data_IF_401720257094
#
_entry.id   IF_401720257094
#
_cell.length_a   1.000
_cell.length_b   1.000
_cell.length_c   1.000
_cell.angle_alpha   90.00
_cell.angle_beta   90.00
_cell.angle_gamma   90.00
#
_symmetry.space_group_name_H-M   'P 1'
#
loop_
_entity.id
_entity.type
_entity.pdbx_description
1 polymer ?
#
# COMPACT_ATOMS: atom_id res chain seq x y z
N UNK A 1 -59.44 -25.05 -8.10
CA UNK A 1 -60.22 -24.21 -8.12
C UNK A 1 -58.97 -23.18 -8.22
N UNK A 2 -58.92 -22.65 -9.27
CA UNK A 2 -59.80 -21.12 -10.05
C UNK A 2 -58.49 -20.14 -10.10
N UNK A 3 -57.60 -19.97 -10.76
CA UNK A 3 -57.13 -18.59 -11.41
C UNK A 3 -58.51 -17.83 -12.29
N UNK A 4 -58.35 -16.53 -11.92
CA UNK A 4 -58.45 -15.43 -12.85
C UNK A 4 -57.37 -14.11 -12.53
N UNK A 5 -56.29 -14.09 -13.48
CA UNK A 5 -55.85 -12.52 -14.65
C UNK A 5 -57.15 -11.09 -14.22
N UNK A 6 -55.87 -9.92 -14.07
CA UNK A 6 -56.62 -8.99 -15.20
C UNK A 6 -55.44 -7.47 -14.24
N UNK A 7 -55.00 -6.69 -14.91
CA UNK A 7 -55.06 -5.99 -16.37
C UNK A 7 -53.40 -5.37 -16.76
N UNK A 8 -53.44 -5.19 -17.77
CA UNK A 8 -52.06 -3.94 -18.26
C UNK A 8 -52.64 -2.65 -18.21
N UNK A 9 -51.81 -1.78 -18.18
CA UNK A 9 -51.71 -0.03 -18.37
C UNK A 9 -50.19 0.15 -19.20
N UNK A 10 -50.44 0.73 -20.15
CA UNK A 10 -49.37 0.88 -21.18
C UNK A 10 -48.83 2.28 -21.19
N UNK A 11 -47.72 3.14 -21.24
CA UNK A 11 -47.67 3.98 -21.89
C UNK A 11 -46.50 4.40 -22.61
N UNK A 12 -46.61 4.08 -24.01
CA UNK A 12 -46.09 4.52 -25.31
C UNK A 12 -46.18 5.92 -25.12
N UNK A 13 -45.23 6.92 -25.78
CA UNK A 13 -45.22 8.41 -26.41
C UNK A 13 -44.78 9.26 -25.17
N UNK A 14 -43.48 9.99 -25.47
CA UNK A 14 -43.28 10.60 -26.32
C UNK A 14 -41.70 10.99 -26.71
N UNK A 15 -40.79 10.64 -27.45
CA UNK A 15 -39.86 11.94 -27.83
C UNK A 15 -40.31 13.09 -28.55
N UNK A 16 -39.59 14.33 -28.24
CA UNK A 16 -39.43 15.23 -28.64
C UNK A 16 -39.90 16.60 -27.89
N UNK A 17 -38.76 16.98 -28.02
CA UNK A 17 -38.30 18.86 -27.81
C UNK A 17 -37.75 19.44 -27.13
N UNK A 18 -35.93 19.30 -27.12
CA UNK A 18 -35.16 19.72 -27.17
C UNK A 18 -34.98 21.05 -28.26
N UNK A 19 -35.78 22.11 -28.10
CA UNK A 19 -34.88 23.32 -28.79
C UNK A 19 -35.47 24.60 -27.87
N UNK A 20 -34.68 25.76 -27.98
CA UNK A 20 -34.73 26.83 -27.35
C UNK A 20 -35.38 27.32 -25.69
N UNK A 21 -33.88 27.47 -25.08
CA UNK A 21 -34.26 28.32 -24.06
C UNK A 21 -33.14 29.51 -23.82
N UNK A 22 -33.72 30.67 -24.26
CA UNK A 22 -33.29 32.12 -24.03
C UNK A 22 -32.18 32.44 -23.03
N UNK A 23 -31.36 33.14 -23.31
CA UNK A 23 -30.30 33.60 -22.07
C UNK A 23 -30.90 34.95 -21.81
N UNK A 24 -31.93 35.39 -22.06
CA UNK A 24 -32.81 36.45 -20.61
C UNK A 24 -33.35 36.59 -19.68
N UNK A 25 -32.98 35.66 -19.22
CA UNK A 25 -33.36 35.15 -17.34
C UNK A 25 -32.84 35.24 -16.67
N UNK A 26 -31.73 36.07 -16.67
CA UNK A 26 -30.61 35.68 -15.48
C UNK A 26 -31.35 37.43 -14.87
N UNK A 27 -31.45 37.90 -13.25
CA UNK A 27 -31.35 38.95 -12.90
C UNK A 27 -29.85 39.36 -12.58
N UNK A 28 -29.98 40.57 -12.70
CA UNK A 28 -28.47 41.86 -12.56
C UNK A 28 -28.34 41.84 -10.65
N UNK A 29 -27.05 41.56 -10.37
CA UNK A 29 -27.10 42.22 -9.14
C UNK A 29 -25.94 42.61 -8.96
N UNK A 30 -26.30 43.88 -8.72
CA UNK A 30 -25.05 44.80 -8.08
C UNK A 30 -24.22 44.92 -7.57
N UNK A 31 -23.10 45.62 -8.01
CA UNK A 31 -21.74 45.62 -7.48
C UNK A 31 -21.82 46.32 -6.03
N UNK A 32 -21.62 45.87 -4.82
CA UNK A 32 -21.26 46.96 -3.81
C UNK A 32 -19.68 46.77 -3.38
N UNK A 33 -19.52 47.54 -3.06
CA UNK A 33 -17.30 47.85 -2.91
C UNK A 33 -17.86 48.09 -1.42
N UNK A 34 -16.98 46.96 -0.75
CA UNK A 34 -16.43 46.77 0.82
C UNK A 34 -15.67 47.41 1.06
N UNK A 35 -15.27 48.42 1.95
CA UNK A 35 -14.70 49.79 2.83
C UNK A 35 -13.65 48.66 3.41
N UNK A 36 -12.33 49.25 3.25
CA UNK A 36 -11.34 49.24 4.14
C UNK A 36 -10.77 50.31 4.92
N UNK A 37 -11.40 50.09 6.12
CA UNK A 37 -10.98 51.10 6.97
C UNK A 37 -9.44 51.16 6.84
N UNK A 38 -8.93 52.45 7.09
CA UNK A 38 -7.37 52.64 7.70
C UNK A 38 -7.06 52.94 8.82
N UNK A 39 -6.68 51.75 9.65
CA UNK A 39 -6.27 52.15 10.99
C UNK A 39 -5.36 53.21 11.05
N UNK A 40 -5.47 54.14 11.34
CA UNK A 40 -4.74 55.51 12.21
C UNK A 40 -3.95 55.52 13.08
N UNK A 41 -2.64 55.75 12.90
CA UNK A 41 -1.14 55.66 14.01
C UNK A 41 -1.07 57.32 14.21
N UNK A 42 -1.22 57.81 15.20
CA UNK A 42 -0.52 59.26 15.93
C UNK A 42 0.81 59.53 15.26
N UNK A 43 0.61 61.01 14.53
CA UNK A 43 1.84 61.48 14.57
C UNK A 43 1.71 62.52 15.31
N UNK A 44 3.20 62.71 15.79
CA UNK A 44 4.14 63.61 16.65
C UNK A 44 5.44 63.48 16.55
N UNK A 45 6.80 64.48 16.85
CA UNK A 45 7.19 65.26 16.16
C UNK A 45 8.02 65.14 15.66
N UNK A 46 8.53 66.32 14.74
CA UNK A 46 9.92 66.39 13.76
C UNK A 46 11.34 66.62 14.60
N UNK A 47 12.67 65.53 14.64
CA UNK A 47 13.54 66.67 13.95
C UNK A 47 14.91 65.07 14.32
N UNK A 48 16.20 65.19 13.51
CA UNK A 48 16.67 64.42 13.15
C UNK A 48 18.22 64.35 14.02
N UNK A 49 18.86 62.96 14.33
CA UNK A 49 20.22 62.95 14.90
C UNK A 49 20.55 61.39 13.94
N UNK A 50 22.11 61.79 13.67
CA UNK A 50 22.70 60.65 12.83
C UNK A 50 23.14 59.59 13.23
N UNK A 51 23.04 58.58 12.93
CA UNK A 51 23.79 57.04 13.52
C UNK A 51 25.13 57.35 13.20
N UNK A 52 26.07 56.55 14.26
CA UNK A 52 27.28 56.86 14.02
C UNK A 52 27.37 54.95 13.11
N UNK A 53 28.13 54.88 12.05
CA UNK A 53 28.28 53.58 11.59
C UNK A 53 28.79 52.59 12.26
N UNK A 54 29.57 52.90 12.73
CA UNK A 54 30.85 52.27 13.77
C UNK A 54 30.28 50.76 14.54
N UNK A 55 28.34 50.71 14.81
CA UNK A 55 28.36 49.51 15.88
C UNK A 55 27.77 48.63 14.95
N UNK A 56 27.08 48.27 13.53
CA UNK A 56 26.81 47.87 12.58
C UNK A 56 27.64 46.80 12.31
N UNK A 57 28.81 46.79 12.52
CA UNK A 57 29.79 45.67 12.25
C UNK A 57 30.26 44.59 12.79
N UNK A 58 29.91 45.36 14.48
CA UNK A 58 30.53 44.44 15.15
C UNK A 58 29.49 43.28 15.29
N UNK A 59 28.16 43.48 15.12
CA UNK A 59 27.05 42.41 15.64
C UNK A 59 27.18 41.37 14.28
N UNK A 60 27.85 41.64 13.33
CA UNK A 60 28.17 40.63 11.87
C UNK A 60 29.44 39.59 12.03
N UNK A 61 29.99 40.60 12.82
CA UNK A 61 31.42 39.37 13.09
C UNK A 61 31.31 38.34 14.13
N UNK A 62 30.55 38.66 15.34
CA UNK A 62 30.08 37.53 16.17
C UNK A 62 28.80 36.75 15.54
N UNK A 63 28.07 37.23 14.74
CA UNK A 63 26.90 35.97 14.08
C UNK A 63 28.02 34.72 13.49
N UNK A 64 29.21 35.63 12.45
CA UNK A 64 29.63 34.77 11.40
C UNK A 64 30.62 33.49 12.45
N UNK A 65 31.43 33.81 13.69
CA UNK A 65 32.02 33.22 14.19
C UNK A 65 31.27 32.12 15.11
N UNK A 66 29.96 32.31 15.55
CA UNK A 66 29.12 31.83 16.23
C UNK A 66 28.44 30.37 15.15
N UNK A 67 28.04 30.96 13.64
CA UNK A 67 27.73 30.18 12.58
C UNK A 67 29.13 28.57 12.25
N UNK A 68 30.45 29.39 12.18
CA UNK A 68 31.13 28.66 11.86
C UNK A 68 31.48 27.15 13.03
N UNK A 69 31.81 28.02 14.14
CA UNK A 69 31.63 26.80 15.03
C UNK A 69 30.58 26.13 15.58
N UNK A 70 28.91 25.96 15.06
CA UNK A 70 28.32 25.32 14.64
C UNK A 70 28.67 24.33 13.82
N UNK A 71 28.97 24.92 12.50
CA UNK A 71 29.55 23.82 11.60
C UNK A 71 30.69 22.99 11.66
N UNK A 72 31.19 22.85 12.27
CA UNK A 72 32.82 21.89 12.85
C UNK A 72 32.30 20.91 13.97
N UNK A 73 31.37 21.41 15.16
CA UNK A 73 31.06 20.41 16.05
C UNK A 73 29.64 19.73 16.15
N UNK A 74 28.91 19.37 15.10
CA UNK A 74 28.36 18.55 14.46
C UNK A 74 28.59 17.42 14.17
N UNK A 75 30.03 16.63 14.80
CA UNK A 75 29.77 15.42 14.18
C UNK A 75 29.46 14.44 15.14
N UNK A 76 28.08 14.04 15.32
CA UNK A 76 27.51 12.96 15.48
C UNK A 76 26.75 12.07 14.59
N UNK A 77 28.02 10.91 14.24
CA UNK A 77 27.16 10.31 13.06
C UNK A 77 26.12 9.58 13.91
N UNK A 78 24.47 9.54 13.43
CA UNK A 78 23.34 8.92 13.52
C UNK A 78 23.34 8.22 12.32
N UNK A 79 22.46 7.15 12.54
CA UNK A 79 22.34 5.97 11.02
C UNK A 79 21.15 6.86 10.49
N UNK A 80 21.10 7.35 9.56
CA UNK A 80 20.05 8.24 8.78
C UNK A 80 19.13 7.17 7.81
N UNK A 81 18.01 6.47 8.36
CA UNK A 81 17.33 6.09 7.83
C UNK A 81 16.18 7.14 6.87
N UNK A 82 16.52 6.72 5.48
CA UNK A 82 15.94 7.50 4.30
C UNK A 82 14.67 7.56 4.38
N UNK A 83 14.28 8.44 4.54
CA UNK A 83 13.24 8.94 3.90
C UNK A 83 12.69 9.56 2.20
N UNK A 84 11.67 9.43 1.90
CA UNK A 84 11.71 9.42 0.16
C UNK A 84 12.44 10.73 0.12
N UNK A 85 13.19 10.62 -0.97
CA UNK A 85 13.37 10.98 -2.50
C UNK A 85 13.66 9.92 -3.19
N UNK A 86 14.12 9.76 -4.34
CA UNK A 86 14.09 9.29 -5.46
C UNK A 86 15.09 9.47 -6.14
N UNK A 87 16.80 10.01 -5.26
CA UNK A 87 18.18 10.06 -6.06
C UNK A 87 18.32 8.63 -6.03
N UNK A 88 17.75 8.07 -7.75
CA UNK A 88 18.76 6.77 -8.16
C UNK A 88 19.99 6.94 -8.35
N UNK A 89 20.43 5.88 -7.08
CA UNK A 89 21.98 5.59 -7.42
C UNK A 89 22.59 5.41 -8.99
N UNK A 90 23.16 6.63 -9.49
CA UNK A 90 23.84 6.01 -10.88
C UNK A 90 24.56 4.74 -10.55
N UNK A 91 23.91 3.32 -10.96
CA UNK A 91 24.04 2.41 -11.82
C UNK A 91 25.58 2.31 -11.87
N UNK A 92 26.48 1.27 -10.65
CA UNK A 92 27.79 1.54 -10.68
C UNK A 92 28.14 0.18 -9.34
N UNK A 93 26.89 -0.09 -8.54
CA UNK A 93 27.50 -1.15 -7.61
C UNK A 93 26.01 -2.47 -7.42
N UNK A 94 26.07 -3.33 -9.08
CA UNK A 94 25.26 -4.74 -8.50
C UNK A 94 27.23 -5.27 -9.17
N UNK A 95 27.82 -6.34 -8.47
CA UNK A 95 28.25 -7.21 -9.36
C UNK A 95 27.06 -8.32 -9.81
N UNK A 96 26.79 -8.59 -11.22
CA UNK A 96 26.01 -9.59 -11.77
C UNK A 96 26.20 -11.16 -11.27
N UNK A 97 27.02 -11.12 -10.47
CA UNK A 97 27.63 -12.66 -10.34
C UNK A 97 26.77 -13.16 -8.55
N UNK A 98 26.61 -12.10 -7.84
CA UNK A 98 25.39 -12.68 -6.61
C UNK A 98 24.53 -13.33 -6.89
N UNK A 99 24.97 -14.68 -6.62
CA UNK A 99 23.98 -16.24 -6.77
C UNK A 99 22.34 -16.05 -6.00
N UNK A 100 22.45 -15.22 -5.19
CA UNK A 100 21.61 -15.05 -4.05
C UNK A 100 20.24 -14.42 -4.12
N UNK A 101 19.74 -14.79 -5.86
CA UNK A 101 18.38 -14.05 -6.49
C UNK A 101 18.00 -15.05 -6.59
N UNK A 102 16.37 -15.06 -6.48
CA UNK A 102 15.25 -15.46 -7.33
C UNK A 102 15.12 -14.78 -8.45
N UNK A 103 15.56 -15.56 -10.05
CA UNK A 103 15.63 -15.34 -11.31
C UNK A 103 14.43 -14.51 -11.47
N UNK A 104 12.88 -14.57 -11.23
CA UNK A 104 12.12 -13.97 -11.51
C UNK A 104 11.56 -12.67 -10.74
N UNK A 105 11.99 -12.97 -9.60
CA UNK A 105 11.30 -12.01 -8.39
C UNK A 105 12.45 -10.95 -8.80
N UNK A 106 12.18 -9.60 -9.01
CA UNK A 106 12.86 -8.22 -8.67
C UNK A 106 13.62 -8.14 -6.95
N UNK A 107 14.75 -7.84 -6.83
CA UNK A 107 15.81 -7.47 -5.48
C UNK A 107 15.49 -6.82 -4.46
N UNK A 108 13.76 -6.21 -4.82
CA UNK A 108 12.80 -5.64 -4.31
C UNK A 108 11.91 -5.67 -3.07
N UNK A 109 12.44 -5.11 -1.09
CA UNK A 109 11.44 -5.40 -0.39
C UNK A 109 10.91 -3.63 -0.22
N UNK A 110 9.63 -3.90 -0.23
CA UNK A 110 8.59 -2.62 0.10
C UNK A 110 7.82 -3.56 1.47
N UNK A 111 7.87 -2.48 2.17
CA UNK A 111 6.69 -2.25 3.62
C UNK A 111 6.35 -0.80 3.53
N UNK A 112 4.87 -0.93 3.83
CA UNK A 112 4.06 0.47 4.01
C UNK A 112 3.53 0.95 5.09
N UNK A 113 4.19 2.11 5.47
CA UNK A 113 3.56 2.80 6.59
C UNK A 113 3.33 4.46 6.28
N UNK A 114 2.05 4.51 6.07
CA UNK A 114 1.75 5.96 5.52
C UNK A 114 1.92 7.10 6.18
N UNK A 115 1.67 6.89 7.47
CA UNK A 115 1.45 7.91 8.54
C UNK A 115 3.13 8.12 9.33
N UNK A 116 4.16 7.65 8.44
CA UNK A 116 5.52 8.00 8.31
C UNK A 116 5.34 9.10 9.35
N UNK A 117 6.36 8.47 10.53
CA UNK A 117 7.44 9.75 11.16
C UNK A 117 8.32 8.77 11.57
N UNK A 118 10.07 9.44 12.45
CA UNK A 118 10.43 8.74 12.93
C UNK A 118 10.07 7.96 14.44
N UNK A 119 8.95 9.07 14.79
CA UNK A 119 8.53 8.40 16.07
C UNK A 119 7.51 7.11 16.10
N UNK A 120 6.37 7.16 14.94
CA UNK A 120 6.06 5.92 14.35
C UNK A 120 6.40 4.72 14.34
N UNK A 121 7.62 4.97 13.85
CA UNK A 121 8.21 3.63 13.50
C UNK A 121 8.74 2.65 14.22
N UNK A 122 9.13 3.38 15.44
CA UNK A 122 10.29 2.99 16.55
C UNK A 122 9.83 1.51 16.58
N UNK A 123 8.92 1.33 16.99
CA UNK A 123 8.17 -0.35 17.15
C UNK A 123 8.29 -1.02 16.26
N UNK A 124 8.73 -0.50 15.00
CA UNK A 124 8.47 -1.53 14.06
C UNK A 124 10.39 -1.74 13.59
N UNK A 125 11.16 -0.93 14.32
CA UNK A 125 12.79 -1.01 13.95
C UNK A 125 13.41 -2.09 13.54
N UNK A 126 13.16 -3.35 14.66
CA UNK A 126 13.69 -4.61 14.95
C UNK A 126 13.49 -5.30 13.49
N UNK A 127 11.98 -5.54 13.02
CA UNK A 127 11.47 -6.36 12.13
C UNK A 127 12.01 -5.17 10.44
N UNK A 128 12.12 -4.01 10.95
CA UNK A 128 12.74 -3.45 9.18
C UNK A 128 14.11 -4.13 9.54
N UNK A 129 15.24 -4.09 10.48
CA UNK A 129 16.20 -4.30 10.71
C UNK A 129 16.17 -5.77 10.07
N UNK A 130 15.49 -6.41 10.14
CA UNK A 130 15.55 -8.17 10.10
C UNK A 130 15.44 -8.22 8.41
N UNK A 131 14.76 -7.94 7.53
CA UNK A 131 14.75 -7.82 6.01
C UNK A 131 15.71 -7.11 5.53
N UNK A 132 16.42 -6.17 6.25
CA UNK A 132 18.01 -5.38 5.57
C UNK A 132 19.20 -5.93 5.97
N UNK A 133 18.68 -7.03 6.91
CA UNK A 133 19.97 -7.92 7.55
C UNK A 133 20.07 -9.04 6.55
N UNK A 134 18.53 -9.56 6.84
CA UNK A 134 18.93 -11.14 5.62
C UNK A 134 18.77 -10.72 4.48
N UNK A 135 18.45 -9.36 3.66
CA UNK A 135 18.55 -9.34 2.19
C UNK A 135 19.67 -8.02 2.08
N UNK A 136 20.37 -8.57 1.67
CA UNK A 136 21.77 -7.47 1.33
C UNK A 136 21.76 -6.83 0.52
N UNK A 137 22.03 -7.90 -0.69
CA UNK A 137 22.05 -7.53 -1.93
C UNK A 137 20.68 -6.50 -2.56
N UNK A 138 19.02 -6.91 -1.55
CA UNK A 138 17.87 -6.06 -2.11
C UNK A 138 17.80 -5.15 -1.64
N UNK A 139 17.53 -3.57 -2.60
CA UNK A 139 16.62 -2.75 -2.27
C UNK A 139 15.56 -2.15 -1.37
N UNK A 140 15.68 -1.96 0.24
CA UNK A 140 14.63 -1.84 1.03
C UNK A 140 13.86 -0.60 0.63
N UNK A 141 12.64 -0.27 0.67
CA UNK A 141 12.15 0.94 0.39
C UNK A 141 10.60 0.64 1.75
N UNK A 142 10.60 1.93 2.20
CA UNK A 142 9.26 1.96 3.31
C UNK A 142 8.36 3.19 2.91
N UNK A 143 7.53 3.13 2.22
CA UNK A 143 6.34 3.31 1.39
C UNK A 143 5.89 4.65 2.50
N UNK A 144 5.58 5.91 2.08
CA UNK A 144 4.42 6.60 3.17
C UNK A 144 4.10 7.20 2.05
N UNK A 145 3.18 8.36 2.55
CA UNK A 145 1.76 8.54 1.80
C UNK A 145 2.69 9.46 0.74
N UNK A 146 3.50 10.37 0.57
CA UNK A 146 4.07 10.88 -0.67
C UNK A 146 4.50 10.08 -1.51
N UNK A 147 5.16 9.14 -1.32
CA UNK A 147 5.27 7.77 -1.61
C UNK A 147 4.65 7.17 -2.87
N UNK A 148 3.60 6.85 -1.58
CA UNK A 148 2.56 6.37 -2.33
C UNK A 148 1.53 7.10 -3.70
N UNK A 149 1.49 8.64 -3.38
CA UNK A 149 0.66 9.42 -4.18
C UNK A 149 1.68 9.61 -5.40
N UNK A 150 3.39 9.35 -5.42
CA UNK A 150 4.14 9.84 -6.14
C UNK A 150 3.98 8.52 -7.48
N UNK A 151 3.69 7.28 -6.69
CA UNK A 151 3.70 6.26 -7.72
C UNK A 151 1.83 5.85 -8.79
N UNK A 152 0.92 6.61 -7.60
CA UNK A 152 -0.32 6.61 -8.05
C UNK A 152 -0.48 7.74 -9.03
N UNK A 153 0.24 8.77 -9.14
CA UNK A 153 0.20 9.84 -9.77
C UNK A 153 1.12 9.85 -11.36
N UNK A 154 2.16 8.78 -11.28
CA UNK A 154 2.70 8.39 -12.27
C UNK A 154 1.56 7.15 -13.41
N UNK A 155 0.92 6.87 -12.86
CA UNK A 155 -0.36 6.00 -13.18
C UNK A 155 -1.47 6.66 -13.87
N UNK A 156 -1.13 8.08 -13.35
CA UNK A 156 -2.68 8.89 -14.53
C UNK A 156 -2.06 9.36 -15.88
N UNK A 157 -1.14 9.21 -16.12
CA UNK A 157 -0.38 9.07 -17.78
C UNK A 157 -0.35 7.93 -18.76
N UNK A 158 -0.98 6.60 -17.49
CA UNK A 158 -0.96 5.19 -18.63
C UNK A 158 -2.24 5.58 -19.14
N UNK A 159 -2.58 5.02 -20.35
CA UNK A 159 -3.57 4.32 -21.13
C UNK A 159 -4.19 3.67 -20.54
N UNK A 160 -3.72 2.57 -19.90
CA UNK A 160 -4.60 1.61 -19.29
C UNK A 160 -4.41 1.55 -17.66
N UNK A 161 -3.61 2.13 -17.14
CA UNK A 161 -3.75 2.51 -16.00
C UNK A 161 -4.74 3.97 -15.01
N UNK A 162 -4.70 4.70 -16.02
CA UNK A 162 -5.22 5.91 -15.01
C UNK A 162 -6.52 5.81 -14.63
N UNK A 163 -7.27 4.67 -15.04
CA UNK A 163 -8.47 4.32 -14.10
C UNK A 163 -8.37 4.32 -12.43
N UNK A 164 -6.85 4.15 -12.21
CA UNK A 164 -6.60 3.59 -10.76
C UNK A 164 -6.50 4.66 -10.13
N UNK A 165 -6.11 6.09 -10.35
CA UNK A 165 -5.95 7.43 -9.30
C UNK A 165 -7.16 7.82 -8.59
N UNK A 166 -8.13 8.11 -9.51
CA UNK A 166 -9.82 8.33 -8.87
C UNK A 166 -10.16 7.36 -7.86
N UNK A 167 -9.97 6.17 -7.97
CA UNK A 167 -10.41 4.90 -7.20
C UNK A 167 -9.81 4.78 -5.87
N UNK A 168 -8.46 5.13 -6.10
CA UNK A 168 -7.04 5.09 -4.91
C UNK A 168 -8.20 6.07 -3.99
N UNK A 169 -8.25 7.51 -4.56
CA UNK A 169 -8.15 8.45 -3.73
C UNK A 169 -9.88 8.43 -3.06
N UNK A 170 -10.86 7.96 -3.56
CA UNK A 170 -12.27 7.10 -3.07
C UNK A 170 -12.14 6.15 -2.14
N UNK A 171 -10.87 5.62 -1.65
CA UNK A 171 -10.51 4.93 -0.68
C UNK A 171 -10.27 5.40 0.78
N UNK A 172 -11.22 5.76 1.57
CA UNK A 172 -11.33 6.91 2.24
C UNK A 172 -10.23 6.38 3.54
N UNK A 173 -9.80 4.88 4.30
CA UNK A 173 -9.46 4.34 4.18
C UNK A 173 -8.10 4.23 4.73
N UNK A 174 -6.83 4.59 5.45
CA UNK A 174 -5.78 4.22 5.29
C UNK A 174 -5.30 3.03 5.54
N UNK A 175 -6.09 1.83 6.02
CA UNK A 175 -5.97 0.20 5.65
C UNK A 175 -6.42 -0.01 4.53
N UNK A 176 -7.40 0.56 3.76
CA UNK A 176 -7.98 0.15 2.47
C UNK A 176 -6.66 0.23 1.68
N UNK A 177 -6.40 1.54 1.76
CA UNK A 177 -5.07 2.27 1.36
C UNK A 177 -3.79 1.10 0.81
N UNK A 178 -3.52 0.75 1.82
CA UNK A 178 -2.07 -0.07 2.14
C UNK A 178 -2.44 -1.46 1.97
N UNK A 179 -3.68 -1.73 1.83
CA UNK A 179 -4.13 -3.12 1.35
C UNK A 179 -3.70 -3.48 -0.44
N UNK A 180 -4.57 -1.86 -0.79
CA UNK A 180 -4.54 -1.98 -1.89
C UNK A 180 -2.82 -1.66 -3.04
N UNK A 181 -2.29 -0.96 -2.20
CA UNK A 181 -1.12 -0.45 -2.33
C UNK A 181 -0.15 -2.15 -2.37
N UNK A 182 0.28 -2.52 -1.75
CA UNK A 182 0.93 -3.98 -1.62
C UNK A 182 0.65 -5.05 -2.97
N UNK A 183 -0.47 -5.24 -3.41
CA UNK A 183 -1.07 -5.75 -4.43
C UNK A 183 -0.59 -4.78 -5.46
N UNK A 184 -1.17 -3.34 -5.60
CA UNK A 184 -0.21 -2.68 -6.95
C UNK A 184 0.97 -2.30 -6.94
N UNK A 185 1.50 -2.29 -5.88
CA UNK A 185 3.28 -2.41 -6.27
C UNK A 185 4.17 -3.70 -6.62
N UNK A 186 3.27 -4.29 -6.19
CA UNK A 186 4.10 -6.03 -6.60
C UNK A 186 3.81 -6.52 -8.59
N UNK A 187 2.54 -5.69 -8.69
CA UNK A 187 1.69 -5.81 -10.17
C UNK A 187 2.91 -5.10 -10.46
N UNK A 188 2.92 -4.02 -10.37
CA UNK A 188 4.11 -2.82 -11.18
C UNK A 188 5.52 -3.22 -11.27
N UNK A 189 5.86 -3.46 -9.86
CA UNK A 189 7.40 -3.10 -9.61
C UNK A 189 8.12 -4.80 -9.05
N UNK A 190 7.23 -5.79 -9.02
CA UNK A 190 7.40 -6.97 -8.52
C UNK A 190 8.37 -7.01 -6.98
N UNK A 191 8.79 -8.14 -6.50
CA UNK A 191 9.82 -7.94 -5.24
C UNK A 191 8.65 -8.55 -4.13
N UNK A 192 9.04 -7.90 -2.96
CA UNK A 192 8.46 -8.50 -1.81
C UNK A 192 7.70 -7.75 -1.02
N UNK A 193 6.83 -7.44 -0.54
CA UNK A 193 5.86 -6.62 0.10
C UNK A 193 5.70 -8.14 1.63
N UNK A 194 5.91 -6.97 2.77
CA UNK A 194 5.69 -7.40 4.04
C UNK A 194 5.09 -6.59 5.04
N UNK A 195 3.76 -6.61 6.10
CA UNK A 195 3.44 -5.83 7.08
C UNK A 195 4.84 -5.63 7.94
N UNK A 196 4.52 -4.45 8.53
CA UNK A 196 5.73 -3.32 9.26
C UNK A 196 5.99 -4.54 10.57
N UNK A 197 4.64 -5.45 10.85
CA UNK A 197 4.95 -5.94 12.37
C UNK A 197 5.42 -7.48 11.76
N UNK A 198 6.08 -7.43 10.62
CA UNK A 198 6.54 -8.98 10.44
C UNK A 198 8.16 -8.82 10.35
N UNK A 199 8.61 -10.37 11.34
CA UNK A 199 10.27 -10.45 11.26
C UNK A 199 10.47 -11.27 10.05
N UNK A 200 11.33 -10.99 8.74
CA UNK A 200 12.22 -11.81 8.20
C UNK A 200 13.37 -12.42 8.93
N UNK A 201 13.05 -14.41 8.96
CA UNK A 201 13.92 -15.28 9.47
C UNK A 201 14.35 -15.44 8.93
N UNK A 202 14.15 -16.07 7.66
CA UNK A 202 15.13 -16.17 6.13
C UNK A 202 15.54 -15.38 5.10
N UNK A 203 16.43 -15.39 4.54
CA UNK A 203 16.70 -14.69 2.76
C UNK A 203 15.39 -14.90 2.28
N UNK A 204 15.17 -14.47 1.15
CA UNK A 204 14.08 -14.77 0.49
C UNK A 204 14.64 -15.86 -1.01
N UNK A 205 15.88 -15.96 -1.20
CA UNK A 205 16.26 -17.30 -2.15
C UNK A 205 16.38 -18.65 -1.33
N UNK A 206 16.07 -18.71 -0.18
CA UNK A 206 15.86 -19.76 0.79
C UNK A 206 14.46 -20.56 0.85
N UNK A 207 13.37 -19.19 0.33
CA UNK A 207 12.03 -19.26 0.38
C UNK A 207 11.80 -20.67 -0.55
N UNK A 208 12.43 -20.68 -1.71
CA UNK A 208 12.16 -21.54 -2.70
C UNK A 208 13.23 -22.77 -2.92
N UNK A 209 12.93 -24.34 -2.79
CA UNK A 209 13.71 -25.17 -3.31
C UNK A 209 14.24 -24.99 -4.41
N UNK A 210 15.37 -26.08 -4.46
CA UNK A 210 16.42 -25.29 -5.84
C UNK A 210 15.79 -25.88 -7.20
N UNK A 211 14.77 -26.86 -6.91
CA UNK A 211 14.02 -27.43 -8.31
C UNK A 211 12.86 -26.01 -9.05
N UNK A 212 12.47 -25.26 -8.16
CA UNK A 212 11.35 -24.81 -7.90
C UNK A 212 12.01 -23.04 -8.98
N UNK A 213 13.09 -23.15 -8.04
CA UNK A 213 13.93 -21.59 -8.08
C UNK A 213 13.81 -21.06 -10.05
N UNK A 214 14.20 -21.83 -11.10
CA UNK A 214 14.30 -21.30 -12.09
C UNK A 214 12.34 -20.96 -12.56
N UNK A 215 11.35 -21.78 -12.34
CA UNK A 215 10.57 -21.28 -12.82
C UNK A 215 9.24 -20.36 -11.75
N UNK A 216 9.53 -20.46 -10.64
CA UNK A 216 8.85 -19.79 -9.29
C UNK A 216 8.50 -18.21 -9.90
N UNK A 217 7.70 -17.34 -10.33
CA UNK A 217 7.16 -16.30 -10.53
C UNK A 217 6.79 -15.91 -9.36
N UNK A 218 5.54 -16.56 -8.55
CA UNK A 218 4.79 -16.03 -7.55
C UNK A 218 4.77 -16.97 -6.62
N UNK A 219 4.93 -16.37 -5.22
CA UNK A 219 5.02 -17.48 -3.60
C UNK A 219 3.93 -17.01 -3.02
N UNK A 220 3.39 -17.84 -2.57
CA UNK A 220 1.72 -17.88 -1.41
C UNK A 220 2.04 -18.67 -0.39
N UNK A 221 2.12 -18.22 0.54
CA UNK A 221 1.94 -18.69 1.95
C UNK A 221 -0.02 -18.96 2.59
N UNK A 222 0.36 -20.47 3.20
CA UNK A 222 -1.00 -20.25 4.00
C UNK A 222 -0.85 -19.63 5.44
N UNK A 223 -1.96 -18.71 5.50
CA UNK A 223 -2.46 -18.08 6.61
C UNK A 223 -3.16 -19.27 7.77
N UNK A 224 -4.31 -19.83 7.02
CA UNK A 224 -4.88 -20.88 7.65
C UNK A 224 -5.59 -22.30 6.75
N UNK A 225 -5.07 -22.59 8.05
CA UNK A 225 -5.64 -24.75 7.53
C UNK A 225 -5.87 -25.20 8.35
N UNK A 226 -7.24 -25.19 8.14
CA UNK A 226 -8.01 -26.12 9.10
C UNK A 226 -9.88 -26.19 8.65
N UNK A 227 -10.43 -27.23 9.00
CA UNK A 227 -11.99 -27.19 8.88
C UNK A 227 -12.28 -28.09 10.33
N UNK A 228 -13.50 -27.42 10.68
CA UNK A 228 -14.10 -25.80 9.81
C UNK A 228 -13.07 -24.42 9.68
N UNK A 229 -13.50 -24.06 8.92
CA UNK A 229 -12.27 -22.36 9.22
C UNK A 229 -12.19 -22.02 10.24
N UNK A 230 -11.00 -21.31 10.51
CA UNK A 230 -10.80 -20.79 11.64
C UNK A 230 -11.60 -19.67 12.33
N UNK A 231 -11.97 -19.41 13.14
CA UNK A 231 -12.86 -18.50 13.49
C UNK A 231 -11.97 -17.22 13.03
N UNK A 232 -12.51 -15.86 12.47
CA UNK A 232 -12.00 -15.01 11.50
C UNK A 232 -11.69 -15.06 10.19
N UNK A 233 -11.22 -16.47 9.95
CA UNK A 233 -11.02 -16.62 8.64
C UNK A 233 -12.61 -17.20 7.71
N UNK A 234 -12.59 -16.98 6.17
CA UNK A 234 -13.60 -17.39 5.48
C UNK A 234 -13.44 -18.82 4.95
N UNK A 235 -12.15 -18.88 4.84
CA UNK A 235 -12.01 -20.42 3.95
C UNK A 235 -11.39 -21.34 4.59
N UNK A 236 -11.64 -22.98 4.99
CA UNK A 236 -10.66 -23.66 5.53
C UNK A 236 -9.10 -23.86 5.20
N UNK A 237 -8.78 -23.58 4.25
CA UNK A 237 -6.98 -22.94 3.53
C UNK A 237 -7.83 -21.11 3.05
N UNK A 238 -6.78 -20.37 4.41
CA UNK A 238 -6.80 -19.37 3.26
C UNK A 238 -5.43 -18.68 3.43
N UNK A 239 -5.23 -18.10 1.99
CA UNK A 239 -3.59 -17.47 1.93
C UNK A 239 -3.27 -15.87 2.76
N UNK A 240 -1.82 -16.00 3.32
CA UNK A 240 -1.62 -15.20 3.36
C UNK A 240 -1.58 -13.53 2.70
N UNK A 241 -1.95 -12.77 2.93
CA UNK A 241 -1.55 -11.09 2.06
C UNK A 241 -0.88 -10.24 3.14
N UNK A 242 -0.63 -10.89 4.20
CA UNK A 242 0.60 -10.08 4.72
C UNK A 242 2.54 -10.02 4.53
N UNK A 243 2.47 -10.72 3.66
CA UNK A 243 3.84 -11.17 2.96
C UNK A 243 3.38 -11.86 1.69
N UNK A 244 3.99 -11.01 1.03
CA UNK A 244 3.77 -11.59 -0.86
C UNK A 244 4.89 -11.33 -1.17
N UNK A 245 5.03 -12.67 -2.41
CA UNK A 245 6.47 -12.26 -3.30
C UNK A 245 6.24 -12.57 -4.90
N UNK A 246 6.66 -11.59 -5.45
CA UNK A 246 6.46 -12.08 -7.12
C UNK A 246 6.93 -11.14 -8.04
N UNK A 247 7.15 -11.41 -9.69
CA UNK A 247 7.32 -11.33 -10.57
C UNK A 247 6.38 -9.71 -10.94
N UNK A 248 7.11 -9.02 -11.37
CA UNK A 248 6.81 -7.53 -11.75
C UNK A 248 5.61 -7.91 -13.12
N UNK A 249 4.49 -7.59 -13.11
CA UNK A 249 3.50 -7.98 -14.21
C UNK A 249 2.73 -9.49 -14.09
N UNK A 250 2.93 -10.32 -12.70
CA UNK A 250 2.56 -11.12 -12.55
C UNK A 250 0.94 -11.21 -12.61
N UNK A 251 -0.04 -12.26 -13.25
CA UNK A 251 -0.98 -11.80 -13.69
C UNK A 251 -1.97 -11.49 -12.19
N UNK A 252 -1.63 -12.49 -11.52
CA UNK A 252 -2.59 -12.51 -9.82
C UNK A 252 -3.17 -11.20 -9.42
N UNK A 253 -1.59 -10.50 -9.03
CA UNK A 253 -1.54 -9.34 -8.96
C UNK A 253 -2.63 -8.18 -8.93
N UNK A 254 -2.22 -8.44 -10.60
CA UNK A 254 -3.44 -7.22 -11.34
C UNK A 254 -4.90 -7.84 -11.25
N UNK A 255 -5.22 -8.87 -11.51
CA UNK A 255 -6.42 -9.42 -10.79
C UNK A 255 -7.09 -9.33 -9.55
N UNK A 256 -6.11 -9.30 -8.33
CA UNK A 256 -6.35 -8.77 -7.28
C UNK A 256 -6.76 -7.28 -7.54
N UNK A 257 -5.85 -6.27 -7.79
CA UNK A 257 -5.80 -5.07 -8.28
C UNK A 257 -7.16 -4.33 -8.41
N UNK A 258 -7.75 -5.13 -9.60
CA UNK A 258 -8.82 -5.17 -10.40
C UNK A 258 -10.20 -5.47 -10.10
N UNK A 259 -10.19 -6.53 -9.12
CA UNK A 259 -11.43 -7.02 -8.28
C UNK A 259 -11.41 -6.10 -6.98
N UNK A 260 -10.20 -5.77 -6.37
CA UNK A 260 -10.65 -4.07 -5.34
C UNK A 260 -11.12 -3.16 -6.66
N UNK A 261 -10.52 -2.73 -7.22
CA UNK A 261 -11.17 -1.48 -7.76
C UNK A 261 -12.71 -1.74 -8.42
N UNK A 262 -12.91 -2.69 -8.71
CA UNK A 262 -14.29 -3.39 -9.37
C UNK A 262 -15.06 -3.61 -7.96
N UNK A 263 -15.10 -3.86 -6.30
CA UNK A 263 -15.56 -3.47 -5.14
C UNK A 263 -15.73 -2.03 -5.01
N UNK A 264 -14.81 -1.20 -5.27
CA UNK A 264 -14.94 -0.01 -4.39
C UNK A 264 -15.63 0.79 -5.45
N UNK A 265 -15.62 0.31 -6.99
CA UNK A 265 -16.64 1.03 -8.17
C UNK A 265 -17.90 0.85 -7.88
N UNK A 266 -18.72 -0.05 -7.16
CA UNK A 266 -19.84 -0.63 -6.80
C UNK A 266 -20.64 0.17 -5.79
N UNK A 267 -19.29 1.29 -4.92
CA UNK A 267 -19.58 1.79 -3.96
C UNK A 267 -20.57 3.26 -4.39
N UNK A 268 -21.64 3.82 -3.77
CA UNK A 268 -22.60 4.99 -3.99
C UNK A 268 -21.06 6.38 -3.91
N UNK A 269 -20.50 6.78 -4.98
CA UNK A 269 -19.89 8.03 -4.92
C UNK A 269 -20.75 9.08 -5.02
N UNK A 270 -21.63 9.18 -3.72
CA UNK A 270 -22.30 10.61 -4.62
C UNK A 270 -21.62 11.85 -4.80
N UNK A 271 -20.69 11.93 -4.17
CA UNK A 271 -19.87 13.53 -4.77
C UNK A 271 -18.38 12.28 -4.49
N UNK A 272 -16.91 13.29 -5.34
CA UNK A 272 -15.61 12.92 -5.28
C UNK A 272 -15.22 13.47 -3.49
N UNK A 273 -16.08 14.42 -3.10
CA UNK A 273 -15.09 14.99 -2.41
C UNK A 273 -16.11 14.29 -0.83
N UNK A 274 -16.87 13.36 -0.48
CA UNK A 274 -17.81 12.94 0.14
C UNK A 274 -16.91 11.88 0.71
N UNK A 275 -15.95 11.58 2.00
CA UNK A 275 -15.75 10.64 2.41
C UNK A 275 -16.61 9.15 2.80
N UNK A 276 -16.65 8.20 1.81
CA UNK A 276 -17.21 7.07 2.36
C UNK A 276 -16.59 6.45 3.70
N UNK A 277 -17.25 6.49 4.53
CA UNK A 277 -17.13 5.60 5.60
C UNK A 277 -17.30 4.27 5.36
N UNK A 278 -16.00 3.38 5.66
CA UNK A 278 -15.95 2.02 5.73
C UNK A 278 -15.67 1.27 6.69
N UNK A 279 -16.85 0.10 7.08
CA UNK A 279 -16.72 -0.34 8.30
C UNK A 279 -15.58 -1.47 7.93
N UNK A 280 -15.08 -2.54 9.25
CA UNK A 280 -14.02 -3.27 8.93
C UNK A 280 -14.29 -4.42 8.63
N UNK A 281 -15.70 -4.61 8.39
CA UNK A 281 -15.97 -5.90 7.36
C UNK A 281 -15.99 -5.54 5.94
N UNK A 282 -15.99 -4.21 5.90
CA UNK A 282 -16.19 -3.62 4.37
C UNK A 282 -14.88 -3.39 3.48
N UNK A 283 -13.89 -3.22 4.89
CA UNK A 283 -12.20 -3.35 4.05
C UNK A 283 -11.75 -4.84 4.20
N UNK A 284 -12.23 -5.79 4.81
CA UNK A 284 -12.13 -7.52 5.03
C UNK A 284 -12.67 -7.47 3.36
N UNK A 285 -13.95 -7.44 3.43
CA UNK A 285 -14.44 -7.84 1.95
C UNK A 285 -13.75 -7.16 0.68
N UNK A 286 -13.07 -6.10 0.90
CA UNK A 286 -12.48 -5.59 -0.22
C UNK A 286 -11.10 -5.56 -0.46
N UNK A 287 -10.46 -5.77 0.25
CA UNK A 287 -8.93 -5.46 0.37
C UNK A 287 -8.72 -7.22 1.25
N UNK A 288 -9.41 -7.82 1.51
CA UNK A 288 -9.18 -8.78 2.58
C UNK A 288 -8.60 -10.24 2.32
N UNK A 289 -8.08 -10.75 3.26
CA UNK A 289 -7.89 -12.42 3.05
C UNK A 289 -8.49 -13.52 2.26
N UNK A 290 -10.07 -13.14 2.32
CA UNK A 290 -10.95 -14.04 1.46
C UNK A 290 -11.21 -13.42 0.00
N UNK A 291 -11.10 -12.31 -0.68
CA UNK A 291 -10.47 -12.01 -1.79
C UNK A 291 -9.41 -12.49 -2.56
N UNK A 292 -8.40 -12.28 -1.90
CA UNK A 292 -7.25 -12.68 -2.15
C UNK A 292 -7.09 -14.34 -2.38
N UNK A 293 -7.85 -15.06 -1.36
CA UNK A 293 -7.52 -16.16 -1.38
C UNK A 293 -8.62 -16.68 -2.74
N UNK A 294 -9.44 -16.33 -2.93
CA UNK A 294 -10.35 -16.88 -4.25
C UNK A 294 -9.85 -16.30 -5.70
N UNK A 295 -9.45 -15.42 -5.51
CA UNK A 295 -8.10 -15.24 -6.69
C UNK A 295 -7.10 -15.83 -7.05
N UNK A 296 -5.90 -16.32 -5.91
CA UNK A 296 -4.95 -17.75 -5.59
C UNK A 296 -5.84 -18.70 -6.18
N UNK A 297 -6.55 -19.35 -5.64
CA UNK A 297 -7.34 -20.65 -6.47
C UNK A 297 -7.75 -20.65 -7.71
N UNK A 298 -8.75 -19.59 -8.42
CA UNK A 298 -8.46 -19.37 -9.62
C UNK A 298 -7.53 -19.72 -10.41
N UNK A 299 -6.05 -18.96 -10.20
CA UNK A 299 -4.77 -19.19 -10.87
C UNK A 299 -4.32 -20.41 -10.24
N UNK A 300 -4.59 -20.72 -9.20
CA UNK A 300 -3.72 -22.32 -9.29
C UNK A 300 -4.88 -23.38 -10.18
N UNK A 301 -6.19 -23.18 -9.97
CA UNK A 301 -6.63 -24.01 -10.86
C UNK A 301 -6.55 -24.19 -12.31
N UNK A 302 -6.63 -22.80 -12.79
CA UNK A 302 -5.52 -22.16 -14.45
C UNK A 302 -4.52 -23.01 -14.76
N UNK A 303 -3.65 -22.93 -13.61
CA UNK A 303 -2.31 -23.47 -13.77
C UNK A 303 -2.26 -24.98 -14.34
N UNK A 304 -3.15 -25.81 -13.43
CA UNK A 304 -3.29 -26.95 -13.16
C UNK A 304 -4.18 -27.74 -13.97
N UNK A 305 -4.84 -26.98 -14.94
CA UNK A 305 -5.75 -27.30 -15.51
C UNK A 305 -7.12 -28.19 -15.17
N UNK A 306 -7.45 -28.13 -13.65
CA UNK A 306 -8.37 -28.62 -13.32
C UNK A 306 -8.60 -27.71 -12.31
N UNK A 307 -9.83 -28.55 -11.37
CA UNK A 307 -10.26 -27.63 -10.13
C UNK A 307 -9.29 -27.86 -9.01
N UNK A 308 -8.40 -26.63 -8.34
CA UNK A 308 -7.68 -26.49 -7.48
C UNK A 308 -8.54 -26.13 -6.04
N UNK A 309 -8.95 -26.75 -5.08
CA UNK A 309 -9.67 -26.65 -3.90
C UNK A 309 -8.86 -26.45 -2.86
N UNK A 310 -9.25 -26.22 -1.41
CA UNK A 310 -8.83 -26.65 0.12
C UNK A 310 -8.02 -27.84 0.48
N UNK A 311 -9.02 -28.55 -0.34
CA UNK A 311 -9.05 -30.09 -0.40
C UNK A 311 -7.46 -30.60 -1.12
N UNK A 312 -6.91 -29.80 -1.78
CA UNK A 312 -5.53 -29.90 -2.60
C UNK A 312 -4.37 -29.52 -1.52
N UNK A 313 -4.47 -28.70 -1.06
CA UNK A 313 -3.57 -27.95 0.07
C UNK A 313 -3.56 -28.06 0.96
N UNK A 314 -4.34 -28.57 2.24
CA UNK A 314 -4.64 -28.65 3.46
C UNK A 314 -3.78 -29.78 3.67
N UNK A 315 -2.91 -29.51 4.71
CA UNK A 315 -1.82 -30.50 5.20
C UNK A 315 -0.91 -30.72 4.34
N UNK A 316 -0.80 -29.83 3.46
CA UNK A 316 0.65 -29.79 2.86
C UNK A 316 2.06 -29.71 3.84
N UNK A 317 2.85 -30.54 3.96
CA UNK A 317 4.62 -30.44 4.50
C UNK A 317 5.09 -29.93 3.87
N UNK A 318 4.97 -29.58 2.79
CA UNK A 318 6.03 -28.97 1.57
C UNK A 318 5.62 -28.15 0.31
N UNK A 319 6.94 -27.37 0.15
CA UNK A 319 6.18 -26.45 -1.40
C UNK A 319 5.74 -27.19 -2.00
N UNK A 320 4.90 -26.70 -2.66
CA UNK A 320 3.84 -27.25 -4.09
C UNK A 320 4.03 -26.36 -5.16
N UNK A 321 4.58 -26.48 -6.09
CA UNK A 321 4.28 -25.72 -7.34
C UNK A 321 3.05 -26.03 -8.49
N UNK A 322 2.41 -24.82 -8.87
CA UNK A 322 1.38 -24.44 -9.50
C UNK A 322 1.97 -23.97 -10.83
N UNK A 323 2.57 -24.33 -11.95
CA UNK A 323 2.80 -23.44 -13.14
C UNK A 323 4.10 -22.76 -12.80
N UNK A 324 3.84 -21.52 -12.24
CA UNK A 324 4.60 -20.66 -11.52
C UNK A 324 4.70 -20.01 -10.70
N UNK A 325 3.08 -20.62 -9.63
CA UNK A 325 2.86 -20.38 -8.78
C UNK A 325 3.65 -21.44 -7.52
N UNK A 326 4.10 -20.74 -6.52
CA UNK A 326 4.36 -21.62 -5.42
C UNK A 326 4.07 -21.25 -4.08
N UNK A 327 2.94 -22.51 -3.75
CA UNK A 327 2.42 -22.41 -2.36
C UNK A 327 3.45 -23.08 -1.50
N UNK A 328 3.67 -22.19 -0.01
CA UNK A 328 4.25 -22.75 1.13
C UNK A 328 3.13 -23.19 2.00
N UNK A 329 3.63 -24.19 2.38
CA UNK A 329 3.46 -24.49 3.90
C UNK A 329 2.95 -23.72 4.62
N UNK A 330 1.67 -23.60 6.01
CA UNK A 330 1.16 -23.29 7.17
C UNK A 330 2.98 -22.40 7.92
N UNK A 331 3.81 -23.52 8.43
CA UNK A 331 4.94 -22.95 8.55
C UNK A 331 5.40 -22.07 8.20
N UNK A 332 5.20 -21.83 7.04
CA UNK A 332 6.57 -20.90 6.69
C UNK A 332 6.02 -19.39 6.63
N UNK A 333 4.93 -19.29 6.48
CA UNK A 333 4.64 -17.56 7.04
C UNK A 333 3.86 -17.21 8.56
N UNK A 334 3.09 -18.65 8.39
CA UNK A 334 2.05 -18.38 9.75
C UNK A 334 2.73 -19.36 10.70
N UNK A 335 3.66 -19.69 11.32
CA UNK A 335 4.23 -20.52 12.72
C UNK A 335 3.83 -19.61 13.63
N UNK A 336 3.52 -20.29 14.88
CA UNK A 336 3.27 -20.05 16.03
C UNK A 336 1.65 -19.50 16.51
N UNK A 337 1.17 -19.25 14.90
CA UNK A 337 -0.31 -19.67 15.22
C UNK A 337 -1.09 -20.75 16.08
N UNK A 338 -1.85 -20.38 16.27
CA UNK A 338 -2.62 -21.40 18.02
C UNK A 338 -3.78 -22.08 17.34
N UNK A 339 -3.87 -22.49 15.60
CA UNK A 339 -4.52 -22.82 14.99
C UNK A 339 -3.58 -24.27 13.79
N UNK A 340 -4.51 -24.50 12.93
CA UNK A 340 -3.97 -25.55 11.95
C UNK A 340 -2.76 -26.06 11.73
N UNK A 341 -2.38 -26.46 13.13
CA UNK A 341 -1.29 -27.65 13.30
C UNK A 341 -0.17 -27.31 12.92
N UNK A 342 0.56 -25.43 13.26
CA UNK A 342 1.12 -24.65 12.88
C UNK A 342 2.11 -25.14 14.46
N UNK A 343 3.32 -25.40 13.56
CA UNK A 343 4.72 -25.70 14.47
C UNK A 343 4.59 -24.18 15.54
N UNK A 344 5.57 -24.61 16.96
CA UNK A 344 6.10 -23.54 17.35
C UNK A 344 6.31 -22.12 16.69
N UNK A 345 6.54 -20.98 17.07
CA UNK A 345 6.84 -19.11 17.17
C UNK A 345 8.46 -20.20 16.62
N UNK A 346 8.77 -19.61 15.24
CA UNK A 346 10.13 -19.52 14.49
C UNK A 346 10.62 -21.09 14.35
N UNK A 347 9.91 -21.61 14.20
CA UNK A 347 10.04 -23.31 13.51
C UNK A 347 10.61 -23.93 12.50
N UNK A 348 11.65 -24.60 12.45
CA UNK A 348 12.27 -25.06 10.89
C UNK A 348 11.83 -24.78 9.82
N UNK A 349 10.74 -24.61 9.51
CA UNK A 349 9.24 -24.64 8.30
C UNK A 349 9.05 -22.88 8.08
N UNK A 350 9.74 -22.04 9.38
CA UNK A 350 9.21 -20.38 9.05
C UNK A 350 10.35 -20.06 8.56
N UNK A 351 10.01 -19.02 7.37
CA UNK A 351 10.44 -18.10 6.50
C UNK A 351 10.19 -16.39 6.88
N UNK A 352 9.29 -16.54 7.50
CA UNK A 352 8.55 -15.09 8.25
C UNK A 352 8.13 -15.02 9.77
N UNK A 353 7.81 -14.04 10.10
CA UNK A 353 7.05 -14.45 11.40
C UNK A 353 6.45 -12.92 11.66
N UNK A 354 5.01 -13.16 11.50
CA UNK A 354 4.02 -12.04 11.56
C UNK A 354 3.90 -11.78 13.10
N UNK A 355 3.56 -10.77 13.95
CA UNK A 355 3.47 -10.25 15.18
C UNK A 355 2.18 -10.12 15.79
N UNK A 356 1.68 -9.80 14.82
CA UNK A 356 -0.14 -9.90 14.84
C UNK A 356 -0.72 -8.53 15.98
N UNK A 357 0.00 -7.57 16.11
CA UNK A 357 -0.09 -6.08 16.66
C UNK A 357 -1.14 -5.73 16.41
N UNK A 358 -2.53 -6.15 15.31
CA UNK A 358 -3.41 -5.23 15.43
C UNK A 358 -3.85 -4.35 14.66
N UNK A 359 -3.12 -3.15 14.86
CA UNK A 359 -3.09 -1.71 14.80
C UNK A 359 -4.43 -0.98 13.99
N UNK A 360 -4.71 -1.71 13.08
CA UNK A 360 -5.67 -1.22 12.11
C UNK A 360 -7.01 -1.03 12.41
N UNK A 361 -7.48 -2.12 13.63
CA UNK A 361 -8.80 -2.06 13.85
C UNK A 361 -9.02 -1.28 14.99
N UNK A 362 -10.48 -0.37 14.57
CA UNK A 362 -10.64 0.66 15.30
C UNK A 362 -10.69 2.17 15.27
N UNK A 363 -10.72 2.49 13.80
CA UNK A 363 -11.25 4.10 13.23
C UNK A 363 -9.62 4.20 12.74
N UNK A 364 -8.80 4.43 12.03
CA UNK A 364 -8.01 4.87 11.19
C UNK A 364 -8.10 6.03 10.68
N UNK A 365 -8.68 7.14 10.29
CA UNK A 365 -9.04 8.50 9.72
C UNK A 365 -7.76 9.02 9.22
#
# INVERSE_FOLDING_TARGET
MLSPTRTRASVLGAISSLSNSDPSQWPLVEKTSIYFETLDLPRWYSQPTRPRITRLLASFLLLSTFLLFYTTSSSSRQPSVLVSQPEFPTLDIYAPNNTNHLPHIPPKIWQIYLDYSPEAIRGYTSYIQSFISHSPSHTYTLLDANGALSIISKLATSKTHAHILPLFYAMSRRVLRADFLRYLLLAIEGGVYSDMDTEMLHPLHEWVPDEYKSRTKLIVGLEADQSPPVPGTTYEVQFCQWTLAGAAGHPVFWAMVERILEEVKKRPFESPMKSVDYSDDEVLDITGPAGWTEVVFEFLSKAAGEEISWRNLTGIGRPKLYGDILVLPIDAFASGVPHSGASPFGGEGALVQHQFQGLWRGGDH
#
